data_IF_182490174082
#
_entry.id   IF_182490174082
#
_cell.length_a   1.000
_cell.length_b   1.000
_cell.length_c   1.000
_cell.angle_alpha   90.00
_cell.angle_beta   90.00
_cell.angle_gamma   90.00
#
_symmetry.space_group_name_H-M   'P 1'
#
loop_
_entity.id
_entity.type
_entity.pdbx_description
1 polymer ?
#
# COMPACT_ATOMS: atom_id res chain seq x y z
N UNK A 1 20.84 -8.27 9.57
CA UNK A 1 20.92 -9.13 9.19
C UNK A 1 21.89 -9.40 7.51
N UNK A 2 22.85 -9.81 7.34
CA UNK A 2 23.86 -9.44 5.77
C UNK A 2 22.67 -9.93 4.99
N UNK A 3 22.51 -8.81 3.98
CA UNK A 3 21.48 -9.65 2.72
C UNK A 3 22.30 -10.39 1.82
N UNK A 4 21.32 -12.08 1.49
CA UNK A 4 22.02 -13.06 0.61
C UNK A 4 22.42 -12.42 -0.47
N UNK A 5 22.45 -10.97 -1.44
CA UNK A 5 22.46 -10.60 -2.48
C UNK A 5 23.59 -9.89 -2.20
N UNK A 6 23.90 -8.71 -1.11
CA UNK A 6 24.53 -8.07 -0.90
C UNK A 6 25.32 -8.10 0.36
N UNK A 7 26.17 -8.74 0.75
CA UNK A 7 27.08 -9.32 2.00
C UNK A 7 28.15 -8.12 2.63
N UNK A 8 27.83 -7.33 1.94
CA UNK A 8 28.77 -6.54 2.32
C UNK A 8 28.20 -5.35 2.46
N UNK A 9 26.65 -5.19 2.36
CA UNK A 9 25.68 -4.21 2.83
C UNK A 9 25.06 -4.21 4.26
N UNK A 10 24.94 -3.96 5.41
CA UNK A 10 24.56 -3.42 6.35
C UNK A 10 22.80 -3.62 5.95
N UNK A 11 21.71 -4.22 6.45
CA UNK A 11 20.31 -4.45 5.80
C UNK A 11 19.86 -3.26 7.29
N UNK A 12 19.17 -2.20 7.03
CA UNK A 12 18.83 -1.21 7.79
C UNK A 12 17.15 -1.73 8.48
N UNK A 13 17.06 -2.02 9.47
CA UNK A 13 15.70 -1.98 10.29
C UNK A 13 14.75 -1.30 10.53
N UNK A 14 13.86 -1.34 10.25
CA UNK A 14 12.85 -0.42 10.41
C UNK A 14 11.27 -0.97 10.90
N UNK A 15 10.63 -0.12 11.71
CA UNK A 15 9.50 -0.22 12.23
C UNK A 15 8.81 0.29 11.81
N UNK A 16 7.34 0.19 11.32
CA UNK A 16 6.29 0.72 10.59
C UNK A 16 5.11 -0.11 11.59
N UNK A 17 3.98 0.48 11.71
CA UNK A 17 2.72 -0.12 12.26
C UNK A 17 2.74 -1.50 13.32
N UNK A 18 4.27 -1.16 14.08
CA UNK A 18 4.18 -2.41 14.70
C UNK A 18 4.85 -3.36 14.21
N UNK A 19 5.56 -3.55 13.61
CA UNK A 19 5.83 -4.88 11.75
C UNK A 19 7.41 -4.42 12.12
N UNK A 20 8.01 -4.83 12.40
CA UNK A 20 9.80 -4.92 11.71
C UNK A 20 9.95 -5.50 10.35
N UNK A 21 11.05 -4.37 9.93
CA UNK A 21 10.81 -4.61 8.27
C UNK A 21 12.46 -4.53 8.17
N UNK A 22 13.14 -5.69 7.89
CA UNK A 22 14.53 -4.97 7.68
C UNK A 22 14.61 -4.88 5.35
N UNK A 23 15.45 -4.07 5.57
CA UNK A 23 14.84 -3.81 3.62
C UNK A 23 17.07 -3.34 3.40
N UNK A 24 17.32 -3.73 2.11
CA UNK A 24 18.52 -3.63 1.51
C UNK A 24 18.44 -2.20 0.70
N UNK A 25 19.23 -1.10 1.17
CA UNK A 25 19.24 -0.04 0.41
C UNK A 25 19.62 -0.06 -1.07
N UNK A 26 20.49 -1.53 -1.74
CA UNK A 26 21.14 -1.59 -2.62
C UNK A 26 20.03 -2.37 -3.54
N UNK A 27 19.66 -3.08 -3.04
CA UNK A 27 18.19 -4.06 -3.87
C UNK A 27 17.25 -3.69 -4.05
N UNK A 28 16.85 -2.42 -3.04
CA UNK A 28 14.88 -2.25 -2.72
C UNK A 28 14.49 -3.46 -2.00
N UNK A 29 15.47 -4.33 -1.83
CA UNK A 29 14.51 -5.48 -1.46
C UNK A 29 14.21 -5.47 0.15
N UNK A 30 12.94 -6.43 0.64
CA UNK A 30 12.62 -6.29 1.95
C UNK A 30 12.37 -7.74 2.35
N UNK A 31 12.62 -7.96 3.54
CA UNK A 31 13.13 -9.18 4.48
C UNK A 31 12.40 -8.67 5.93
N UNK A 32 11.19 -10.13 5.69
CA UNK A 32 10.11 -10.22 7.31
C UNK A 32 10.28 -11.55 7.47
N UNK A 33 10.25 -11.83 8.61
CA UNK A 33 10.26 -13.00 9.77
C UNK A 33 8.76 -13.03 9.66
N UNK A 34 8.74 -14.45 10.06
CA UNK A 34 7.41 -15.33 9.96
C UNK A 34 6.23 -14.51 10.71
N UNK A 35 6.76 -14.25 11.99
CA UNK A 35 5.75 -13.57 12.62
C UNK A 35 5.14 -11.69 12.54
N UNK A 36 6.24 -11.49 11.66
CA UNK A 36 6.21 -9.80 10.86
C UNK A 36 4.89 -10.19 10.06
N UNK A 37 5.17 -11.08 8.58
CA UNK A 37 4.74 -11.36 7.98
C UNK A 37 3.08 -11.02 8.28
N UNK A 38 2.48 -12.36 9.20
CA UNK A 38 1.73 -12.29 9.29
C UNK A 38 0.82 -11.09 10.23
N UNK A 39 1.21 -10.31 10.76
CA UNK A 39 1.22 -8.65 11.56
C UNK A 39 1.20 -8.05 10.48
N UNK A 40 1.77 -8.19 9.48
CA UNK A 40 1.67 -7.29 7.79
C UNK A 40 0.33 -7.64 7.00
N UNK A 41 -0.47 -9.22 6.87
CA UNK A 41 -1.30 -9.17 6.59
C UNK A 41 -2.46 -9.13 7.26
N UNK A 42 -2.19 -9.19 8.45
CA UNK A 42 -3.54 -8.56 9.47
C UNK A 42 -3.69 -7.30 9.44
N UNK A 43 -3.18 -6.96 9.57
CA UNK A 43 -3.03 -4.97 8.50
C UNK A 43 -3.61 -4.66 7.77
N UNK A 44 -2.96 -5.31 6.08
CA UNK A 44 -3.74 -4.67 5.44
C UNK A 44 -5.08 -5.30 5.65
N UNK A 45 -5.39 -6.79 5.96
CA UNK A 45 -6.67 -7.15 6.24
C UNK A 45 -7.76 -5.80 6.65
N UNK A 46 -7.20 -5.40 7.68
CA UNK A 46 -8.09 -4.30 8.48
C UNK A 46 -8.44 -3.29 7.43
N UNK A 47 -7.00 -2.62 7.17
CA UNK A 47 -6.97 -1.57 6.05
C UNK A 47 -7.52 -1.67 5.22
N UNK A 48 -8.17 -2.56 4.48
CA UNK A 48 -8.43 -3.19 2.88
C UNK A 48 -10.16 -3.12 3.42
N UNK A 49 -10.44 -3.42 4.48
CA UNK A 49 -11.66 -3.09 5.54
C UNK A 49 -12.22 -1.97 5.12
N UNK A 50 -11.76 -0.92 4.86
CA UNK A 50 -11.54 0.87 4.99
C UNK A 50 -12.36 1.14 3.82
N UNK A 51 -12.96 -0.06 2.47
CA UNK A 51 -13.14 0.46 1.47
C UNK A 51 -14.29 0.81 1.17
N UNK A 52 -14.70 2.01 1.71
CA UNK A 52 -15.59 3.33 0.72
C UNK A 52 -17.04 2.42 1.23
N UNK A 53 -17.37 2.46 2.74
CA UNK A 53 -19.02 2.89 2.26
C UNK A 53 -19.19 4.27 1.94
N UNK A 54 -18.22 4.98 2.02
CA UNK A 54 -18.69 6.25 1.65
C UNK A 54 -18.44 6.69 -0.06
N UNK A 55 -18.02 5.83 -1.22
CA UNK A 55 -18.22 5.88 -2.32
C UNK A 55 -19.56 6.48 -2.52
N UNK A 56 -19.66 7.55 -3.32
CA UNK A 56 -21.10 7.74 -3.24
C UNK A 56 -21.60 6.98 -4.49
N UNK A 57 -22.37 6.06 -3.61
CA UNK A 57 -23.49 5.22 -4.50
C UNK A 57 -24.30 5.78 -5.07
N UNK A 58 -23.45 6.16 -6.62
CA UNK A 58 -24.47 6.35 -7.60
C UNK A 58 -25.91 5.52 -8.12
N UNK A 59 -26.64 5.46 -7.41
CA UNK A 59 -27.68 5.30 -7.63
C UNK A 59 -28.73 6.19 -8.63
N UNK A 60 -28.55 5.74 -9.60
CA UNK A 60 -29.36 7.12 -10.28
C UNK A 60 -29.75 5.98 -11.93
N UNK A 61 -30.94 5.58 -11.87
CA UNK A 61 -31.87 5.75 -12.39
C UNK A 61 -32.64 7.19 -12.62
N UNK A 62 -31.99 7.76 -13.57
CA UNK A 62 -32.56 8.63 -14.63
C UNK A 62 -32.51 9.04 -15.50
N UNK A 63 -32.79 8.99 -17.00
CA UNK A 63 -32.70 9.37 -18.21
C UNK A 63 -32.11 10.98 -18.11
N UNK A 64 -30.98 11.17 -19.21
CA UNK A 64 -31.22 12.64 -19.67
C UNK A 64 -29.72 12.78 -20.93
N UNK A 65 -30.70 12.92 -21.98
CA UNK A 65 -29.55 13.25 -22.81
C UNK A 65 -28.80 15.05 -23.02
N UNK A 66 -27.92 14.61 -23.37
CA UNK A 66 -27.12 16.20 -24.05
C UNK A 66 -26.58 17.25 -22.74
N UNK A 67 -25.22 16.88 -22.67
CA UNK A 67 -24.62 18.31 -22.78
C UNK A 67 -22.73 17.98 -22.33
N UNK A 68 -22.48 18.85 -23.13
CA UNK A 68 -20.59 18.07 -23.43
C UNK A 68 -20.08 18.67 -21.79
N UNK A 69 -18.78 18.13 -22.09
CA UNK A 69 -17.83 18.74 -20.83
C UNK A 69 -16.63 17.84 -21.09
N UNK A 70 -15.41 17.93 -21.47
CA UNK A 70 -13.99 17.30 -21.23
C UNK A 70 -13.64 17.98 -20.32
N UNK A 71 -14.11 17.30 -19.06
CA UNK A 71 -12.74 17.18 -17.88
C UNK A 71 -13.01 15.83 -16.34
N UNK A 72 -11.32 15.82 -16.48
CA UNK A 72 -10.91 14.77 -16.23
C UNK A 72 -10.84 14.23 -14.99
N UNK A 73 -12.28 13.92 -14.60
CA UNK A 73 -12.37 12.84 -13.03
C UNK A 73 -11.83 11.98 -12.75
N UNK A 74 -10.18 12.00 -13.48
CA UNK A 74 -9.81 10.05 -12.98
C UNK A 74 -9.33 10.30 -11.47
N UNK A 75 -10.55 9.29 -10.87
CA UNK A 75 -10.33 9.02 -9.61
C UNK A 75 -8.32 8.29 -9.41
N UNK A 76 -8.15 9.63 -8.28
CA UNK A 76 -7.10 9.85 -7.45
C UNK A 76 -6.90 8.43 -7.38
N UNK A 77 -5.88 7.58 -7.30
CA UNK A 77 -5.17 6.20 -7.12
C UNK A 77 -5.09 6.65 -6.01
N UNK A 78 -6.33 6.12 -4.84
CA UNK A 78 -5.71 5.47 -3.33
C UNK A 78 -4.46 5.09 -3.47
N UNK A 79 -3.21 5.56 -2.78
CA UNK A 79 -2.20 4.85 -2.18
C UNK A 79 -2.25 4.11 -1.34
N UNK A 80 -1.97 2.45 -1.77
CA UNK A 80 -2.63 1.86 -1.03
C UNK A 80 -1.92 1.60 0.43
N UNK A 81 -2.56 0.90 1.44
CA UNK A 81 -1.72 0.84 2.44
C UNK A 81 -0.17 0.39 2.74
N UNK A 82 0.31 -1.03 1.97
CA UNK A 82 1.11 -1.39 1.47
C UNK A 82 2.36 -0.09 0.40
N UNK A 83 1.64 0.51 0.08
CA UNK A 83 2.81 1.77 -0.71
C UNK A 83 3.04 2.92 0.41
N UNK A 84 2.35 2.96 1.63
CA UNK A 84 2.54 3.88 2.54
C UNK A 84 3.82 3.20 3.48
N UNK A 85 3.56 1.59 3.15
CA UNK A 85 4.52 0.89 4.22
C UNK A 85 5.93 0.95 3.97
N UNK A 86 5.59 1.02 2.37
CA UNK A 86 7.05 0.61 1.55
C UNK A 86 7.51 1.90 0.64
N UNK A 87 7.03 2.72 0.70
CA UNK A 87 7.66 4.15 0.84
C UNK A 87 8.91 4.69 1.23
N UNK A 88 9.44 4.04 2.23
CA UNK A 88 10.93 4.39 2.94
C UNK A 88 11.71 3.45 1.82
N UNK A 89 11.72 2.80 1.16
CA UNK A 89 12.26 1.87 0.54
C UNK A 89 13.43 2.46 -0.80
#
# INVERSE_FOLDING_TARGET
>A
MKSPLHPEVEMKKITKFGIEIEYCPVSGGVWLDKGELEKLLAAVKQNDSYGDENAPRIGGDDDDDYRGGSDRNRPRKRESFLSEIFDIF
#
